data_IF_751697498855
#
_entry.id   IF_751697498855
#
_cell.length_a   1.000
_cell.length_b   1.000
_cell.length_c   1.000
_cell.angle_alpha   90.00
_cell.angle_beta   90.00
_cell.angle_gamma   90.00
#
_symmetry.space_group_name_H-M   'P 1'
#
loop_
_entity.id
_entity.type
_entity.pdbx_description
1 polymer ?
#
# COMPACT_ATOMS: atom_id res chain seq x y z
N UNK A 1 -7.34 -12.71 4.31
CA UNK A 1 -7.04 -13.47 3.01
C UNK A 1 -6.31 -12.95 1.75
N UNK A 2 -4.99 -13.33 1.29
CA UNK A 2 -4.76 -12.58 -0.06
C UNK A 2 -5.24 -13.65 -1.07
N UNK A 3 -5.72 -12.77 -1.74
CA UNK A 3 -6.54 -13.38 -3.12
C UNK A 3 -5.70 -12.29 -4.52
N UNK A 4 -4.95 -12.23 -4.41
CA UNK A 4 -4.39 -12.07 -6.20
C UNK A 4 -4.83 -10.82 -6.68
N UNK A 5 -5.91 -9.81 -6.02
CA UNK A 5 -6.48 -9.42 -7.01
C UNK A 5 -6.37 -7.96 -7.20
N UNK A 6 -6.24 -7.29 -8.50
CA UNK A 6 -5.98 -5.61 -8.38
C UNK A 6 -6.81 -4.66 -7.09
N UNK A 7 -6.55 -4.08 -6.65
CA UNK A 7 -7.49 -2.65 -5.98
C UNK A 7 -7.79 -1.77 -6.79
N UNK A 8 -9.07 -1.38 -7.67
CA UNK A 8 -9.19 -0.47 -8.60
C UNK A 8 -11.02 0.18 -7.88
N UNK A 9 -11.00 1.76 -7.64
CA UNK A 9 -11.59 2.07 -7.19
C UNK A 9 -12.64 1.71 -6.01
N UNK A 10 -12.16 1.04 -4.70
CA UNK A 10 -12.84 0.49 -3.45
C UNK A 10 -13.72 -0.80 -3.90
N UNK A 11 -13.02 -1.55 -5.50
CA UNK A 11 -13.26 -2.78 -6.19
C UNK A 11 -12.30 -4.14 -6.03
N UNK A 12 -12.36 -5.21 -6.09
CA UNK A 12 -11.10 -6.16 -6.81
C UNK A 12 -11.61 -6.64 -7.69
N UNK A 13 -10.65 -6.70 -8.87
CA UNK A 13 -10.47 -6.84 -9.53
C UNK A 13 -9.44 -7.78 -10.75
N UNK A 14 -9.68 -8.60 -11.48
CA UNK A 14 -8.45 -10.05 -11.67
C UNK A 14 -9.39 -10.07 -12.96
N UNK A 15 -9.16 -9.51 -14.34
CA UNK A 15 -9.97 -9.58 -15.69
C UNK A 15 -8.48 -10.60 -16.29
N UNK A 16 -6.78 -10.20 -16.06
CA UNK A 16 -5.72 -10.59 -16.48
C UNK A 16 -5.41 -12.07 -16.34
N UNK A 17 -5.50 -12.95 -17.80
CA UNK A 17 -4.85 -14.67 -17.30
C UNK A 17 -3.50 -14.68 -17.27
N UNK A 18 -3.11 -14.23 -17.10
CA UNK A 18 -1.48 -14.16 -16.65
C UNK A 18 -1.19 -14.17 -14.99
N UNK A 19 -0.97 -15.13 -14.26
CA UNK A 19 -0.64 -14.77 -13.12
C UNK A 19 0.95 -15.15 -12.66
N UNK A 20 1.19 -14.07 -11.99
CA UNK A 20 2.35 -13.37 -11.15
C UNK A 20 3.04 -14.66 -9.97
N UNK A 21 3.83 -15.25 -9.53
CA UNK A 21 3.83 -15.83 -8.16
C UNK A 21 4.91 -15.03 -7.54
N UNK A 22 4.66 -14.76 -6.55
CA UNK A 22 5.50 -13.65 -5.16
C UNK A 22 6.97 -15.66 -5.61
N UNK A 23 8.01 -14.75 -5.02
CA UNK A 23 9.36 -15.42 -4.79
C UNK A 23 10.06 -15.49 -3.63
N UNK A 24 10.00 -17.05 -2.69
CA UNK A 24 10.83 -17.16 -2.02
C UNK A 24 12.27 -16.05 -2.30
N UNK A 25 12.85 -15.05 -2.02
CA UNK A 25 14.28 -14.61 -2.43
C UNK A 25 15.84 -15.81 -1.83
N UNK A 26 15.49 -16.32 -0.39
CA UNK A 26 16.50 -16.83 -0.15
C UNK A 26 16.94 -18.66 -0.90
N UNK A 27 15.71 -18.85 -1.19
CA UNK A 27 15.07 -20.02 -1.94
C UNK A 27 15.16 -20.35 -3.62
N UNK A 28 14.74 -19.36 -3.75
CA UNK A 28 13.86 -19.73 -5.31
C UNK A 28 12.84 -19.85 -5.59
N UNK A 29 11.99 -20.41 -4.51
CA UNK A 29 11.08 -21.26 -4.58
C UNK A 29 9.19 -20.40 -4.47
N UNK A 30 8.36 -20.42 -5.13
CA UNK A 30 7.23 -19.83 -5.06
C UNK A 30 6.61 -19.95 -4.07
N UNK A 31 6.01 -18.81 -3.60
CA UNK A 31 4.80 -18.44 -2.44
C UNK A 31 3.52 -19.15 -2.77
N UNK A 32 2.65 -19.05 -2.12
CA UNK A 32 1.52 -19.84 -2.86
C UNK A 32 0.66 -18.90 -3.08
N UNK A 33 0.51 -17.89 -3.11
CA UNK A 33 0.19 -16.25 -3.78
C UNK A 33 0.62 -16.65 -5.23
N UNK A 34 -0.66 -15.91 -5.58
CA UNK A 34 -0.93 -15.73 -7.13
C UNK A 34 -1.65 -14.36 -7.59
N UNK A 35 -1.24 -13.92 -8.28
CA UNK A 35 -1.16 -12.65 -8.33
C UNK A 35 -1.90 -12.09 -9.85
N UNK A 36 -3.28 -11.53 -10.08
CA UNK A 36 -3.50 -11.20 -12.12
C UNK A 36 -2.64 -10.29 -11.91
N UNK A 37 -1.87 -10.76 -13.14
CA UNK A 37 -1.70 -9.21 -14.08
C UNK A 37 -2.27 -8.35 -14.44
N UNK A 38 -2.27 -7.25 -14.30
CA UNK A 38 -3.42 -6.18 -14.70
C UNK A 38 -3.31 -5.87 -16.20
N UNK A 39 -4.66 -6.12 -16.45
CA UNK A 39 -5.00 -5.53 -18.21
C UNK A 39 -4.95 -4.42 -18.05
N UNK A 40 -4.45 -3.69 -19.78
CA UNK A 40 -4.62 -2.44 -19.93
C UNK A 40 -6.24 -1.66 -19.50
N UNK A 41 -7.36 -2.99 -19.81
CA UNK A 41 -8.25 -2.21 -19.50
C UNK A 41 -8.93 -1.87 -18.13
N UNK A 42 -8.24 -2.44 -16.87
CA UNK A 42 -8.12 -2.46 -15.27
C UNK A 42 -6.99 -1.41 -15.05
N UNK A 43 -5.94 -1.09 -15.95
CA UNK A 43 -5.09 0.50 -15.75
C UNK A 43 -5.53 1.27 -15.57
N UNK A 44 -6.30 1.48 -16.98
CA UNK A 44 -7.41 2.20 -17.67
C UNK A 44 -8.30 2.59 -16.62
N UNK A 45 -9.03 2.44 -16.15
CA UNK A 45 -10.01 2.22 -14.90
C UNK A 45 -9.43 2.36 -13.61
N UNK A 46 -8.28 1.90 -13.35
CA UNK A 46 -7.54 2.57 -11.90
C UNK A 46 -7.52 4.03 -12.32
N UNK A 47 -7.02 4.50 -13.45
CA UNK A 47 -6.79 6.09 -14.27
C UNK A 47 -7.80 6.73 -14.37
N UNK A 48 -8.79 6.61 -14.49
CA UNK A 48 -10.12 7.08 -14.25
C UNK A 48 -11.14 7.19 -12.63
N UNK A 49 -10.61 6.28 -12.03
CA UNK A 49 -11.38 5.69 -10.64
C UNK A 49 -10.71 6.85 -9.88
N UNK A 50 -9.17 7.07 -10.05
CA UNK A 50 -8.20 7.67 -9.39
C UNK A 50 -8.31 9.58 -9.85
N UNK A 51 -8.60 9.99 -10.87
CA UNK A 51 -9.20 10.84 -11.24
C UNK A 51 -10.40 11.45 -10.79
N UNK A 52 -11.96 10.71 -10.65
CA UNK A 52 -13.00 10.84 -10.30
C UNK A 52 -12.85 10.70 -8.38
N UNK A 53 -11.94 10.46 -8.09
CA UNK A 53 -11.57 10.22 -6.83
C UNK A 53 -11.24 11.72 -6.47
N UNK A 54 -10.12 12.22 -6.95
CA UNK A 54 -9.29 13.30 -6.82
C UNK A 54 -10.27 14.30 -6.79
N UNK A 55 -11.31 14.54 -7.92
CA UNK A 55 -12.75 15.73 -7.67
C UNK A 55 -12.88 15.90 -6.29
N UNK A 56 -13.23 14.68 -5.57
CA UNK A 56 -13.78 14.89 -4.19
C UNK A 56 -12.38 15.31 -3.22
N UNK A 57 -11.46 14.58 -3.35
CA UNK A 57 -10.50 14.19 -2.19
C UNK A 57 -9.49 15.63 -2.46
N UNK A 58 -9.47 16.32 -3.46
CA UNK A 58 -8.84 17.70 -3.40
C UNK A 58 -9.52 18.91 -2.60
N UNK A 59 -11.05 18.89 -2.45
CA UNK A 59 -11.65 19.81 -1.61
C UNK A 59 -12.12 19.54 0.13
N UNK A 60 -10.86 18.11 0.36
CA UNK A 60 -10.57 17.64 1.91
C UNK A 60 -9.66 19.00 2.66
N UNK A 61 -10.00 18.98 3.96
CA UNK A 61 -8.72 20.24 4.23
C UNK A 61 -7.60 19.44 4.87
N UNK A 62 -6.96 20.71 5.44
CA UNK A 62 -4.98 19.96 5.57
C UNK A 62 -5.60 19.02 6.95
N UNK A 63 -6.52 18.96 7.70
CA UNK A 63 -6.99 18.26 8.66
C UNK A 63 -7.74 17.01 8.62
N UNK A 64 -8.33 16.43 7.85
CA UNK A 64 -8.94 15.35 7.29
C UNK A 64 -7.92 14.66 6.32
N UNK A 65 -7.07 15.30 5.66
CA UNK A 65 -5.75 14.16 5.01
C UNK A 65 -4.70 13.90 6.64
N UNK A 66 -4.44 14.62 7.17
CA UNK A 66 -3.52 14.52 8.57
C UNK A 66 -4.02 13.16 9.32
N UNK A 67 -5.21 13.47 9.18
CA UNK A 67 -5.77 12.21 10.06
C UNK A 67 -5.96 10.59 9.19
N UNK A 68 -6.30 11.14 7.98
CA UNK A 68 -6.24 9.81 7.31
C UNK A 68 -5.11 9.19 7.13
N UNK A 69 -3.52 9.94 6.82
CA UNK A 69 -2.47 9.49 7.17
C UNK A 69 -1.90 8.84 8.44
N UNK A 70 -2.83 9.30 9.59
CA UNK A 70 -2.37 8.74 10.88
C UNK A 70 -2.94 7.90 10.76
N UNK A 71 -4.11 7.93 10.55
CA UNK A 71 -5.17 6.13 10.76
C UNK A 71 -4.21 5.03 9.54
N UNK A 72 -3.89 5.15 8.11
CA UNK A 72 -2.68 4.49 7.80
C UNK A 72 -1.17 4.21 8.20
N UNK A 73 -0.88 5.13 9.27
CA UNK A 73 0.33 5.00 10.24
C UNK A 73 0.01 3.66 11.00
N UNK A 74 -1.05 4.18 11.68
CA UNK A 74 -1.28 3.18 13.06
C UNK A 74 -1.92 1.85 12.28
N UNK A 75 -2.54 1.37 11.11
CA UNK A 75 -2.93 0.23 10.58
C UNK A 75 -1.51 -0.48 10.21
N UNK A 76 -0.94 0.23 10.15
CA UNK A 76 1.15 0.10 9.78
C UNK A 76 1.54 -0.61 10.76
N UNK A 77 1.66 -0.08 11.63
CA UNK A 77 2.19 -0.37 12.88
C UNK A 77 1.09 -1.51 13.60
N UNK A 78 0.03 -1.55 13.27
CA UNK A 78 -0.57 -2.78 13.95
C UNK A 78 -0.78 -3.89 13.17
N UNK A 79 0.16 -3.84 12.08
CA UNK A 79 0.80 -4.89 11.14
C UNK A 79 1.60 -6.62 12.03
N UNK A 80 0.78 -7.77 12.07
CA UNK A 80 2.31 -8.19 13.16
C UNK A 80 3.13 -9.13 12.73
N UNK A 81 3.56 -9.56 13.14
CA UNK A 81 4.98 -10.96 12.78
C UNK A 81 4.43 -11.58 11.30
N UNK A 82 3.72 -11.96 11.19
CA UNK A 82 3.08 -12.63 10.23
C UNK A 82 3.43 -11.89 8.74
N UNK A 83 2.92 -10.66 8.63
CA UNK A 83 3.15 -10.10 7.82
C UNK A 83 4.63 -9.25 7.55
N UNK A 84 5.93 -9.19 8.91
CA UNK A 84 6.89 -9.20 8.38
C UNK A 84 7.41 -10.25 7.91
N UNK A 85 7.41 -11.77 8.61
CA UNK A 85 7.73 -13.34 7.80
C UNK A 85 7.59 -12.85 6.41
N UNK A 86 6.05 -12.96 5.69
CA UNK A 86 5.86 -12.68 4.62
C UNK A 86 6.64 -11.92 4.05
N UNK A 87 7.29 -10.95 4.20
CA UNK A 87 8.11 -9.46 3.87
C UNK A 87 9.79 -10.14 3.66
N UNK A 88 9.72 -10.92 4.65
CA UNK A 88 11.04 -11.57 5.21
C UNK A 88 11.56 -12.24 3.93
N UNK A 89 10.34 -13.34 3.34
CA UNK A 89 10.64 -14.27 2.36
C UNK A 89 10.49 -13.57 1.03
N UNK A 90 10.09 -12.68 0.39
CA UNK A 90 9.99 -12.00 -0.53
C UNK A 90 11.67 -11.23 -0.76
N UNK A 91 11.73 -10.58 0.39
CA UNK A 91 13.25 -9.65 0.65
C UNK A 91 14.72 -10.72 1.20
N UNK A 92 14.33 -11.66 1.96
CA UNK A 92 15.81 -12.28 2.75
C UNK A 92 16.47 -11.52 3.48
N UNK A 93 15.53 -9.90 4.05
CA UNK A 93 15.83 -9.14 4.73
C UNK A 93 15.64 -9.40 6.60
N UNK A 94 16.36 -9.59 7.15
CA UNK A 94 16.11 -9.76 8.44
C UNK A 94 15.14 -8.56 9.31
N UNK A 95 14.56 -9.83 10.27
CA UNK A 95 13.25 -9.28 11.02
C UNK A 95 13.13 -7.35 11.79
N UNK A 96 15.12 -7.53 12.12
CA UNK A 96 15.00 -6.13 12.56
C UNK A 96 15.30 -4.98 11.65
N UNK A 97 15.63 -5.44 10.62
CA UNK A 97 15.81 -4.27 9.35
C UNK A 97 14.17 -4.16 8.93
N UNK A 98 13.10 -5.18 8.51
CA UNK A 98 11.94 -5.13 8.31
C UNK A 98 10.99 -4.24 9.57
N UNK A 99 11.12 -4.83 10.90
CA UNK A 99 10.44 -3.28 11.76
C UNK A 99 11.37 -2.02 11.52
N UNK A 100 12.37 -1.63 11.42
CA UNK A 100 12.66 -0.40 10.96
C UNK A 100 12.17 0.05 9.85
N UNK A 101 11.76 -0.72 8.72
CA UNK A 101 11.81 -0.41 7.71
C UNK A 101 9.61 0.29 7.65
N UNK A 102 9.05 -0.49 8.29
CA UNK A 102 7.88 -0.20 8.89
C UNK A 102 7.76 0.56 9.56
N UNK A 103 8.59 1.34 11.03
CA UNK A 103 8.21 2.12 11.86
C UNK A 103 9.08 3.40 11.02
N UNK A 104 9.38 3.42 10.29
CA UNK A 104 10.32 4.56 9.20
C UNK A 104 9.16 5.19 8.19
N UNK A 105 8.11 3.82 7.93
CA UNK A 105 6.95 4.08 6.67
C UNK A 105 5.96 5.36 7.38
N UNK A 106 5.59 4.02 8.83
CA UNK A 106 4.59 4.90 9.49
C UNK A 106 5.35 6.20 9.66
N UNK A 107 6.06 6.49 10.65
CA UNK A 107 6.49 7.70 11.01
C UNK A 107 6.61 8.81 9.40
N UNK A 108 7.24 8.21 8.53
CA UNK A 108 6.66 9.19 7.60
C UNK A 108 5.15 9.75 6.93
N UNK A 109 4.79 8.79 7.11
CA UNK A 109 3.05 9.55 7.37
C UNK A 109 2.61 10.45 8.45
N UNK A 110 2.93 10.03 9.51
CA UNK A 110 2.64 11.35 10.73
C UNK A 110 3.49 12.31 10.77
N UNK A 111 4.68 12.36 9.91
CA UNK A 111 5.68 13.31 9.62
C UNK A 111 4.90 14.51 8.19
N UNK A 112 4.02 13.34 7.74
CA UNK A 112 3.31 14.41 6.60
C UNK A 112 2.09 14.78 7.07
N UNK A 113 1.24 14.17 8.02
CA UNK A 113 0.38 14.57 8.73
C UNK A 113 0.37 16.06 9.56
N UNK A 114 1.85 16.26 10.51
CA UNK A 114 2.23 17.20 11.03
C UNK A 114 2.75 18.08 10.14
N UNK A 115 3.04 18.30 8.42
CA UNK A 115 2.94 19.22 7.62
C UNK A 115 1.75 19.79 7.23
N UNK A 116 0.85 19.22 7.03
CA UNK A 116 -0.10 19.26 6.63
C UNK A 116 -0.92 20.25 7.72
N UNK A 117 -1.15 20.08 9.23
CA UNK A 117 -1.46 20.58 9.74
C UNK A 117 -0.79 21.99 10.27
N UNK A 118 0.53 22.19 9.78
CA UNK A 118 1.11 23.18 10.07
C UNK A 118 1.08 24.49 9.18
N UNK A 119 0.80 23.95 7.73
CA UNK A 119 0.09 24.88 6.63
C UNK A 119 1.08 25.09 6.06
N UNK A 120 2.24 25.47 6.10
CA UNK A 120 3.85 26.11 5.99
C UNK A 120 3.81 25.87 4.25
N UNK A 121 3.24 25.09 3.65
CA UNK A 121 3.70 24.65 2.58
C UNK A 121 2.19 25.92 1.38
N UNK A 122 1.16 26.32 2.27
CA UNK A 122 0.03 27.48 1.66
C UNK A 122 0.49 28.31 1.29
N UNK A 123 1.95 28.43 2.04
CA UNK A 123 2.43 30.75 1.38
C UNK A 123 2.20 31.54 3.19
#
# INVERSE_FOLDING_TARGET
MVIGHNFIGGSRSAQGTTLLKSIQATTGEALPYEFHHATEQEINQACEAASQAFKTYRHTTPEQRAVFLENIADELDALGTDFLEIVSQETALPLARLQGERARTSGQMRLFAKVLRRGDFLG
#
